data_IF_145290473712
#
_entry.id   IF_145290473712
#
_cell.length_a   1.000
_cell.length_b   1.000
_cell.length_c   1.000
_cell.angle_alpha   90.00
_cell.angle_beta   90.00
_cell.angle_gamma   90.00
#
_symmetry.space_group_name_H-M   'P 1'
#
loop_
_entity.id
_entity.type
_entity.pdbx_description
1 polymer ?
#
# COMPACT_ATOMS: atom_id res chain seq x y z
N UNK A 1 -24.48 -14.79 22.31
CA UNK A 1 -24.57 -14.99 20.96
C UNK A 1 -23.84 -13.94 19.77
N UNK A 2 -22.20 -13.50 20.92
CA UNK A 2 -21.15 -12.44 20.24
C UNK A 2 -20.69 -13.07 18.62
N UNK A 3 -21.04 -12.40 17.77
CA UNK A 3 -20.60 -12.71 16.28
C UNK A 3 -19.10 -12.05 15.98
N UNK A 4 -18.45 -12.17 16.86
CA UNK A 4 -16.82 -12.12 16.88
C UNK A 4 -16.14 -13.36 16.18
N UNK A 5 -15.20 -13.01 15.44
CA UNK A 5 -13.95 -13.66 14.69
C UNK A 5 -13.03 -13.69 15.86
N UNK A 6 -13.12 -15.60 16.04
CA UNK A 6 -12.40 -16.14 17.09
C UNK A 6 -11.45 -17.04 16.37
N UNK A 7 -9.95 -16.71 16.85
CA UNK A 7 -8.78 -17.89 16.18
C UNK A 7 -9.56 -19.13 17.09
N UNK A 8 -9.94 -20.30 15.68
CA UNK A 8 -9.48 -21.59 16.35
C UNK A 8 -8.74 -21.82 17.01
N UNK A 9 -7.79 -21.84 16.20
CA UNK A 9 -6.18 -22.84 16.26
C UNK A 9 -5.18 -21.18 16.20
N UNK A 10 -4.11 -21.15 16.77
CA UNK A 10 -3.05 -20.18 16.32
C UNK A 10 -1.97 -20.51 16.90
N UNK A 11 -1.03 -21.00 15.66
CA UNK A 11 0.40 -21.70 16.07
C UNK A 11 1.43 -21.20 14.33
N UNK A 12 2.62 -21.13 15.52
CA UNK A 12 3.47 -20.68 14.47
C UNK A 12 4.66 -21.57 13.87
N UNK A 13 5.20 -21.59 12.44
CA UNK A 13 5.76 -22.44 12.35
C UNK A 13 7.11 -22.16 11.61
N UNK A 14 8.40 -22.75 11.20
CA UNK A 14 9.06 -22.06 10.33
C UNK A 14 9.50 -23.21 10.01
N UNK A 15 9.88 -22.80 8.49
CA UNK A 15 9.95 -24.25 7.22
C UNK A 15 11.44 -23.46 7.20
N UNK A 16 12.30 -23.72 7.87
CA UNK A 16 14.05 -23.55 7.19
C UNK A 16 14.98 -25.16 7.87
N UNK A 17 14.27 -25.89 7.65
CA UNK A 17 15.50 -26.64 8.28
C UNK A 17 14.95 -27.84 9.44
N UNK A 18 13.87 -26.96 10.49
CA UNK A 18 13.42 -27.22 11.71
C UNK A 18 11.96 -27.33 11.08
N UNK A 19 11.31 -28.06 11.41
CA UNK A 19 9.73 -28.38 11.54
C UNK A 19 9.57 -28.34 12.92
N UNK A 20 9.45 -27.15 13.47
CA UNK A 20 8.83 -26.76 15.05
C UNK A 20 7.46 -25.51 14.41
N UNK A 21 6.56 -26.40 14.91
CA UNK A 21 5.14 -25.55 15.16
C UNK A 21 5.14 -25.24 16.85
N UNK A 22 4.71 -24.04 17.63
CA UNK A 22 4.58 -23.65 18.20
C UNK A 22 2.75 -23.13 18.46
N UNK A 23 2.20 -24.03 19.53
CA UNK A 23 0.87 -23.57 19.36
C UNK A 23 0.68 -22.29 20.17
N UNK A 24 0.24 -21.37 19.87
CA UNK A 24 -0.14 -20.17 20.33
C UNK A 24 -1.67 -20.13 21.39
N UNK A 25 -2.57 -20.53 20.85
CA UNK A 25 -3.83 -20.79 21.81
C UNK A 25 -5.12 -20.64 20.81
N UNK A 26 -5.75 -20.92 21.58
CA UNK A 26 -7.23 -20.69 20.51
C UNK A 26 -8.42 -19.99 21.43
N UNK A 27 -9.48 -19.42 21.03
CA UNK A 27 -10.54 -18.82 21.19
C UNK A 27 -10.58 -17.23 21.70
N UNK A 28 -9.31 -16.78 21.21
CA UNK A 28 -9.38 -14.90 21.00
C UNK A 28 -9.30 -14.57 20.35
N UNK A 29 -9.60 -13.24 19.80
CA UNK A 29 -10.17 -12.34 18.86
C UNK A 29 -9.21 -11.68 18.22
N UNK A 30 -7.66 -11.70 18.92
CA UNK A 30 -6.70 -10.42 18.60
C UNK A 30 -5.41 -12.02 18.51
N UNK A 31 -4.60 -11.99 17.88
CA UNK A 31 -3.69 -12.54 17.61
C UNK A 31 -2.68 -12.58 19.09
N UNK A 32 -2.61 -13.68 19.71
CA UNK A 32 -1.72 -13.86 20.66
C UNK A 32 -0.20 -14.07 21.03
N UNK A 33 -0.04 -14.00 19.63
CA UNK A 33 1.53 -14.08 19.31
C UNK A 33 2.72 -12.85 19.77
N UNK A 34 2.23 -11.91 20.38
CA UNK A 34 3.27 -11.19 20.87
C UNK A 34 2.76 -10.89 22.70
N UNK A 35 2.00 -11.51 23.18
CA UNK A 35 2.81 -11.74 24.68
C UNK A 35 2.73 -14.03 24.94
N UNK A 36 2.77 -14.29 23.75
CA UNK A 36 3.91 -15.52 24.42
C UNK A 36 5.22 -15.39 24.52
N UNK A 37 5.65 -16.33 25.75
CA UNK A 37 6.98 -16.65 25.83
C UNK A 37 7.09 -17.84 24.52
N UNK A 38 7.99 -17.65 23.78
CA UNK A 38 8.39 -18.26 22.50
C UNK A 38 10.04 -18.27 22.99
N UNK A 39 11.11 -19.58 22.49
CA UNK A 39 12.09 -20.20 22.43
C UNK A 39 12.52 -20.26 21.45
N UNK A 40 13.70 -19.21 21.77
CA UNK A 40 14.76 -18.90 20.98
C UNK A 40 14.56 -18.11 19.29
N UNK A 41 13.69 -18.99 18.61
CA UNK A 41 13.79 -18.22 17.42
C UNK A 41 13.06 -16.87 17.53
N UNK A 42 12.39 -16.43 18.96
CA UNK A 42 11.23 -15.39 18.23
C UNK A 42 12.19 -14.09 18.45
N UNK A 43 13.59 -14.45 18.83
CA UNK A 43 14.29 -13.11 18.54
C UNK A 43 14.46 -12.33 17.72
N UNK A 44 14.56 -12.86 16.26
CA UNK A 44 14.52 -12.74 15.16
C UNK A 44 13.02 -12.64 13.87
N UNK A 45 11.60 -13.78 14.53
CA UNK A 45 10.98 -13.63 13.93
C UNK A 45 9.60 -12.78 14.58
N UNK A 46 9.16 -12.82 15.57
CA UNK A 46 8.28 -11.67 16.53
C UNK A 46 8.84 -10.28 15.98
N UNK A 47 10.07 -9.57 16.25
CA UNK A 47 10.54 -8.61 15.43
C UNK A 47 9.86 -8.44 14.37
N UNK A 48 10.27 -8.88 13.38
CA UNK A 48 9.74 -8.93 12.08
C UNK A 48 8.46 -9.40 11.75
N UNK A 49 7.51 -10.01 12.29
CA UNK A 49 6.20 -10.08 12.75
C UNK A 49 5.40 -8.86 13.11
N UNK A 50 5.74 -8.21 14.15
CA UNK A 50 5.42 -7.00 14.70
C UNK A 50 4.36 -6.15 14.03
N UNK A 51 3.55 -5.83 14.35
CA UNK A 51 2.40 -4.84 13.77
C UNK A 51 3.03 -3.45 13.41
N UNK A 52 3.90 -2.81 13.32
CA UNK A 52 5.29 -2.09 13.31
C UNK A 52 5.82 -2.16 11.95
N UNK A 53 6.26 -3.83 11.50
CA UNK A 53 6.84 -4.08 10.38
C UNK A 53 5.93 -4.20 9.22
N UNK A 54 4.81 -4.27 9.66
CA UNK A 54 3.47 -4.70 8.38
C UNK A 54 2.50 -3.40 8.63
N UNK A 55 1.89 -2.68 7.39
CA UNK A 55 1.05 -2.03 7.54
C UNK A 55 0.11 -1.95 6.43
N UNK A 56 -1.05 -2.11 6.69
CA UNK A 56 -2.26 -1.94 5.24
C UNK A 56 -2.56 -0.02 4.83
N UNK A 57 -2.39 -0.41 3.89
CA UNK A 57 -3.22 1.27 3.45
C UNK A 57 -4.35 1.49 2.33
N UNK A 58 -5.04 1.92 2.87
CA UNK A 58 -6.04 2.48 1.58
C UNK A 58 -6.69 4.09 2.09
N UNK A 59 -6.18 4.06 0.30
CA UNK A 59 -6.12 6.08 0.06
C UNK A 59 -7.45 5.89 -1.20
N UNK A 60 -8.86 5.31 -0.27
CA UNK A 60 -10.00 4.99 -1.41
C UNK A 60 -10.76 6.58 -0.84
N UNK A 61 -10.47 6.68 0.18
CA UNK A 61 -11.45 8.41 0.52
C UNK A 61 -10.57 9.41 0.15
N UNK A 62 -11.00 9.94 -1.25
CA UNK A 62 -10.75 11.19 -1.80
C UNK A 62 -12.18 12.00 -1.74
N UNK A 63 -13.19 12.27 -0.81
CA UNK A 63 -13.85 13.01 -0.99
C UNK A 63 -13.88 14.21 -0.64
N UNK A 64 -14.88 15.10 -0.39
CA UNK A 64 -14.81 16.80 -0.21
C UNK A 64 -14.61 16.61 1.84
N UNK A 65 -14.97 15.30 2.14
CA UNK A 65 -14.86 15.20 3.79
C UNK A 65 -13.40 14.61 4.09
N UNK A 66 -12.79 14.04 3.00
CA UNK A 66 -11.17 13.23 3.52
C UNK A 66 -10.53 13.80 4.72
N UNK A 67 -10.07 12.86 5.14
CA UNK A 67 -9.16 13.37 6.09
C UNK A 67 -7.57 13.58 5.68
N UNK A 68 -7.55 13.40 4.36
CA UNK A 68 -5.98 13.84 4.06
C UNK A 68 -6.26 15.45 3.35
N UNK A 69 -7.27 16.18 3.08
CA UNK A 69 -7.95 17.25 2.72
C UNK A 69 -8.14 18.55 3.62
N UNK A 70 -8.10 17.73 5.57
CA UNK A 70 -8.21 18.40 6.17
C UNK A 70 -6.93 18.83 6.66
N UNK A 71 -7.24 19.85 7.86
CA UNK A 71 -6.22 20.46 8.29
C UNK A 71 -5.62 19.03 9.37
N UNK A 72 -4.05 19.18 10.07
CA UNK A 72 -3.30 18.38 10.75
C UNK A 72 -2.68 18.85 11.74
N UNK A 73 -1.83 18.23 12.99
CA UNK A 73 -0.88 18.88 13.79
C UNK A 73 0.17 18.38 12.89
N UNK A 74 1.01 19.47 12.81
CA UNK A 74 2.83 19.39 12.19
C UNK A 74 3.28 18.26 13.07
N UNK A 75 2.80 18.07 13.91
CA UNK A 75 3.89 17.00 14.48
C UNK A 75 3.58 15.82 14.96
N UNK A 76 2.28 15.40 13.88
CA UNK A 76 2.22 14.77 13.64
C UNK A 76 2.69 13.40 12.04
N UNK A 77 3.99 13.80 12.18
CA UNK A 77 4.75 13.26 10.96
C UNK A 77 5.61 12.05 11.20
N UNK A 78 5.69 11.24 12.18
CA UNK A 78 6.73 10.86 12.53
C UNK A 78 6.47 9.52 11.07
N UNK A 79 5.60 8.80 11.19
CA UNK A 79 5.10 8.05 9.66
C UNK A 79 4.30 8.35 8.86
N UNK A 80 3.80 8.40 7.93
CA UNK A 80 2.41 7.93 7.08
C UNK A 80 1.63 7.53 7.99
N UNK A 81 0.25 8.29 8.02
CA UNK A 81 -1.27 6.93 8.38
C UNK A 81 -1.81 6.02 6.99
N UNK A 82 -2.44 5.28 7.47
CA UNK A 82 -2.91 4.15 6.87
C UNK A 82 -3.72 4.59 5.74
N UNK A 83 -4.49 6.16 5.81
CA UNK A 83 -5.44 6.88 5.28
C UNK A 83 -4.90 8.16 4.54
N UNK A 84 -3.29 8.59 4.85
CA UNK A 84 -2.60 9.88 4.25
C UNK A 84 -3.67 11.06 5.28
N UNK A 85 -4.05 10.11 5.87
CA UNK A 85 -4.82 11.98 6.73
C UNK A 85 -3.64 12.62 7.15
N UNK A 86 -2.35 12.42 7.85
CA UNK A 86 -0.87 13.32 7.90
C UNK A 86 0.14 13.33 6.53
N UNK A 87 -0.67 13.33 5.71
CA UNK A 87 0.30 13.83 4.21
C UNK A 87 0.59 15.13 4.07
N UNK A 88 -0.15 16.14 4.56
CA UNK A 88 1.20 17.35 4.17
C UNK A 88 1.63 17.75 5.69
N UNK A 89 1.78 17.08 6.88
CA UNK A 89 2.69 17.09 7.94
C UNK A 89 4.00 16.21 7.44
N UNK A 90 3.52 15.13 7.21
CA UNK A 90 4.57 14.11 6.14
C UNK A 90 5.29 14.28 5.77
N UNK A 91 4.73 15.44 4.39
CA UNK A 91 5.80 15.77 3.14
C UNK A 91 5.99 17.13 3.76
N UNK A 92 5.81 17.85 4.86
CA UNK A 92 6.63 18.98 5.30
C UNK A 92 8.20 18.13 6.04
N UNK A 93 7.71 16.97 6.71
CA UNK A 93 9.20 16.37 7.26
C UNK A 93 9.91 16.51 6.30
N UNK A 94 9.50 15.93 5.21
CA UNK A 94 10.59 15.26 4.05
C UNK A 94 11.10 16.10 3.43
N UNK A 95 10.36 17.63 3.06
CA UNK A 95 10.87 18.26 2.86
C UNK A 95 12.13 18.91 4.13
N UNK A 96 11.85 19.06 4.63
CA UNK A 96 13.02 19.25 5.78
C UNK A 96 14.48 18.80 6.07
N UNK A 97 14.15 17.34 5.99
CA UNK A 97 14.65 16.13 6.52
C UNK A 97 15.31 15.40 5.88
N UNK A 98 14.37 15.14 4.87
CA UNK A 98 14.68 14.06 3.66
C UNK A 98 14.46 14.36 2.10
N UNK A 99 15.02 15.67 1.92
CA UNK A 99 14.68 16.35 0.86
C UNK A 99 14.98 15.55 -0.64
N UNK A 100 16.42 14.77 -0.71
CA UNK A 100 16.08 14.01 -1.84
C UNK A 100 14.91 13.47 -2.15
N UNK A 101 14.38 12.63 -1.22
CA UNK A 101 13.01 11.65 -1.15
C UNK A 101 12.22 12.88 -1.49
N UNK A 102 12.21 14.25 -0.57
CA UNK A 102 11.10 15.02 -1.21
C UNK A 102 10.91 15.35 -2.62
N UNK A 103 12.05 15.34 -3.35
CA UNK A 103 12.60 15.98 -5.06
C UNK A 103 11.86 14.99 -5.41
N UNK A 104 12.37 13.45 -5.50
CA UNK A 104 11.94 12.27 -6.33
C UNK A 104 10.06 12.22 -6.24
N UNK A 105 10.07 12.70 -5.00
CA UNK A 105 8.60 12.41 -4.77
C UNK A 105 7.55 13.50 -5.62
N UNK A 106 8.09 14.53 -5.75
CA UNK A 106 7.59 15.61 -6.47
C UNK A 106 7.26 15.65 -7.81
N UNK A 107 9.04 15.04 -8.19
CA UNK A 107 9.03 14.99 -9.86
C UNK A 107 8.32 13.61 -10.19
N UNK A 108 8.24 12.65 -9.94
CA UNK A 108 7.09 11.63 -9.42
C UNK A 108 6.06 12.23 -10.23
N UNK A 109 5.11 12.95 -9.42
CA UNK A 109 3.79 13.52 -8.96
C UNK A 109 4.04 13.90 -10.70
N UNK A 110 4.70 14.80 -11.17
CA UNK A 110 5.38 15.90 -12.17
C UNK A 110 4.95 15.33 -13.67
N UNK A 111 5.49 13.57 -13.48
CA UNK A 111 4.91 12.48 -14.49
C UNK A 111 3.99 12.49 -14.87
N UNK A 112 3.24 12.45 -14.05
CA UNK A 112 1.53 12.06 -13.84
C UNK A 112 0.49 13.15 -14.36
N UNK A 113 0.85 14.42 -13.47
CA UNK A 113 0.12 15.38 -13.17
C UNK A 113 1.20 17.01 -13.95
N UNK A 114 1.40 16.88 -14.80
CA UNK A 114 2.72 18.31 -15.47
C UNK A 114 2.19 19.49 -15.41
N UNK A 115 0.87 19.44 -15.00
CA UNK A 115 0.68 20.91 -14.08
C UNK A 115 0.79 21.09 -13.12
N UNK A 116 1.15 20.06 -12.19
CA UNK A 116 1.85 20.15 -10.34
C UNK A 116 3.07 20.96 -10.58
N UNK A 117 3.34 22.04 -9.57
CA UNK A 117 4.60 22.52 -9.67
C UNK A 117 5.20 21.98 -8.42
N UNK A 118 4.80 22.17 -7.28
CA UNK A 118 4.78 21.73 -5.80
C UNK A 118 4.74 22.30 -4.79
N UNK A 119 4.21 21.75 -3.94
CA UNK A 119 3.69 21.60 -2.03
C UNK A 119 3.94 22.72 -1.61
N UNK A 120 3.13 23.51 -1.26
CA UNK A 120 2.94 24.95 -0.12
C UNK A 120 2.78 23.98 1.12
N UNK A 121 3.62 23.83 2.25
CA UNK A 121 3.77 23.26 3.38
C UNK A 121 4.53 24.04 4.28
N UNK A 122 3.51 25.15 4.50
CA UNK A 122 3.66 26.03 5.36
C UNK A 122 2.30 25.76 6.58
N UNK A 123 2.80 26.25 7.97
CA UNK A 123 2.02 25.99 9.04
C UNK A 123 0.63 27.26 8.59
N UNK A 124 -0.61 26.90 9.26
CA UNK A 124 -1.11 28.09 9.34
C UNK A 124 -1.02 29.62 9.77
N UNK A 125 -1.16 30.21 9.31
CA UNK A 125 -1.11 31.90 9.36
C UNK A 125 -2.13 32.02 11.04
N UNK A 126 -1.58 32.09 11.93
CA UNK A 126 -2.18 32.64 13.39
C UNK A 126 -2.46 30.98 14.45
N UNK A 127 -1.75 29.44 13.44
CA UNK A 127 -1.76 28.51 14.06
C UNK A 127 -1.05 27.89 13.67
N UNK A 128 0.23 28.20 14.08
CA UNK A 128 1.81 27.29 13.80
C UNK A 128 1.43 25.84 13.93
N UNK A 129 0.78 25.12 15.28
CA UNK A 129 0.65 23.68 15.03
C UNK A 129 -0.27 22.79 14.00
N UNK A 130 -0.95 24.29 13.23
CA UNK A 130 -1.78 23.29 12.27
C UNK A 130 -1.07 23.58 10.60
N UNK A 131 -0.82 22.25 9.57
CA UNK A 131 -0.93 22.09 8.80
C UNK A 131 -2.05 21.59 7.71
N UNK A 132 -2.25 22.21 6.43
CA UNK A 132 -2.86 21.53 5.29
C UNK A 132 -2.58 21.57 4.22
N UNK A 133 -2.79 20.55 3.14
CA UNK A 133 -1.68 20.24 2.00
C UNK A 133 -2.62 21.24 1.36
N UNK A 134 -1.78 21.83 0.89
CA UNK A 134 -1.46 23.29 -0.51
C UNK A 134 -0.67 22.76 -1.38
N UNK A 135 -1.24 23.65 -2.73
CA UNK A 135 0.19 22.95 -3.95
C UNK A 135 -0.14 23.81 -5.27
N UNK A 136 1.10 24.59 -5.78
CA UNK A 136 1.33 25.45 -6.81
C UNK A 136 0.94 24.86 -8.02
N UNK A 137 0.45 25.40 -9.21
CA UNK A 137 0.40 24.91 -10.64
C UNK A 137 1.70 25.80 -11.09
N UNK A 138 2.13 24.80 -12.16
CA UNK A 138 3.19 25.12 -12.88
C UNK A 138 2.47 26.73 -13.96
N UNK A 139 3.35 28.03 -13.73
CA UNK A 139 3.00 29.02 -14.57
C UNK A 139 1.79 30.00 -13.87
N UNK A 140 1.71 29.92 -12.42
CA UNK A 140 -0.01 30.29 -11.63
C UNK A 140 1.09 30.65 -10.01
N UNK A 141 0.82 31.58 -10.13
CA UNK A 141 1.03 32.42 -8.65
C UNK A 141 0.19 32.04 -7.52
N UNK A 142 -0.80 31.70 -8.17
CA UNK A 142 -2.39 30.92 -6.59
C UNK A 142 -1.99 29.99 -6.34
N UNK A 143 -2.08 29.35 -5.28
CA UNK A 143 -2.01 28.74 -4.13
C UNK A 143 -2.97 27.61 -4.11
N UNK A 144 -3.44 26.63 -4.24
CA UNK A 144 -4.46 25.80 -4.55
C UNK A 144 -4.29 24.71 -3.36
N UNK A 145 -5.89 24.28 -2.73
CA UNK A 145 -6.09 23.64 -1.81
C UNK A 145 -6.21 22.12 -2.41
N UNK A 146 -5.73 21.17 -1.81
CA UNK A 146 -6.01 19.53 -2.06
C UNK A 146 -7.59 19.42 -2.73
N UNK A 147 -8.36 20.24 -2.27
CA UNK A 147 -9.70 19.43 -2.74
C UNK A 147 -9.60 20.39 -4.16
N UNK A 148 -8.81 20.88 -4.81
CA UNK A 148 -8.88 21.46 -6.58
C UNK A 148 -8.07 20.39 -6.81
N UNK A 149 -7.19 18.94 -6.50
CA UNK A 149 -6.73 17.75 -7.25
C UNK A 149 -8.08 17.02 -7.61
N UNK A 150 -7.84 16.17 -8.97
CA UNK A 150 -8.62 15.14 -8.57
C UNK A 150 -8.75 14.06 -7.84
N UNK A 151 -9.37 13.25 -7.64
CA UNK A 151 -9.41 12.36 -6.94
C UNK A 151 -8.08 11.34 -7.02
N UNK A 152 -7.59 10.65 -8.73
CA UNK A 152 -6.90 9.94 -8.97
C UNK A 152 -5.49 10.49 -8.52
N UNK A 153 -5.52 12.14 -9.02
CA UNK A 153 -3.68 12.87 -8.54
C UNK A 153 -4.03 13.09 -7.44
N UNK A 154 -4.67 13.00 -6.26
CA UNK A 154 -4.60 12.93 -4.71
C UNK A 154 -3.78 11.37 -3.95
N UNK A 155 -4.77 10.66 -5.16
CA UNK A 155 -4.33 9.01 -4.67
C UNK A 155 -2.94 8.99 -5.16
N UNK A 156 -3.07 8.81 -6.08
CA UNK A 156 -1.24 8.97 -6.88
C UNK A 156 -0.28 9.72 -6.10
N UNK A 157 -0.30 10.84 -5.29
CA UNK A 157 0.29 11.73 -4.59
C UNK A 157 0.34 10.89 -3.07
N UNK A 158 -0.15 10.44 -2.95
CA UNK A 158 -0.49 9.55 -1.83
C UNK A 158 0.62 7.89 -2.17
N UNK A 159 0.23 7.84 -2.51
CA UNK A 159 1.03 6.52 -3.54
C UNK A 159 2.40 6.37 -3.25
N UNK A 160 2.72 7.67 -3.91
CA UNK A 160 4.21 8.49 -4.66
C UNK A 160 4.97 8.40 -3.00
N UNK A 161 4.20 8.73 -2.64
CA UNK A 161 4.68 9.36 -0.82
C UNK A 161 4.97 8.30 -0.15
N UNK A 162 4.16 6.86 -0.65
CA UNK A 162 4.12 6.18 0.59
C UNK A 162 5.21 5.23 0.17
N UNK A 163 5.64 4.98 -1.79
CA UNK A 163 6.17 4.29 -1.90
C UNK A 163 8.18 4.73 -1.91
N UNK A 164 8.34 5.94 -2.10
CA UNK A 164 9.42 6.97 -2.11
C UNK A 164 9.61 7.47 -0.81
N UNK A 165 9.10 7.78 0.69
CA UNK A 165 9.45 7.74 1.32
C UNK A 165 10.96 7.01 1.83
N UNK A 166 12.29 7.46 2.58
CA UNK A 166 12.70 7.18 2.91
C UNK A 166 12.83 5.57 3.87
N UNK A 167 13.59 5.12 3.60
CA UNK A 167 13.76 3.62 3.63
C UNK A 167 13.57 3.07 5.20
N UNK A 168 13.94 3.98 6.08
CA UNK A 168 14.11 3.76 7.35
C UNK A 168 12.71 3.90 7.84
N UNK A 169 11.72 5.07 7.56
CA UNK A 169 10.25 5.70 7.51
C UNK A 169 9.31 4.18 7.14
N UNK A 170 10.02 3.36 5.93
CA UNK A 170 8.81 2.45 5.54
C UNK A 170 9.02 0.97 6.79
N UNK A 171 7.56 0.88 6.35
CA UNK A 171 7.60 -0.73 7.39
C UNK A 171 8.11 -2.03 6.46
N UNK A 172 8.08 -3.07 6.82
CA UNK A 172 9.08 -3.66 6.77
C UNK A 172 7.84 -4.75 4.97
N UNK A 173 6.92 -4.54 5.37
CA UNK A 173 5.80 -5.12 4.34
C UNK A 173 4.47 -3.93 4.11
N UNK A 174 4.73 -3.53 3.11
CA UNK A 174 3.50 -2.32 3.00
C UNK A 174 2.32 -3.26 2.19
N UNK A 175 1.20 -3.38 2.33
CA UNK A 175 0.26 -3.69 1.97
C UNK A 175 -1.35 -2.62 1.56
N UNK A 176 -1.23 -2.76 0.23
CA UNK A 176 -1.99 -1.47 -0.40
C UNK A 176 -3.50 -2.41 -1.13
N UNK A 177 -4.84 -1.81 -0.84
CA UNK A 177 -6.07 -2.75 -1.48
C UNK A 177 -6.37 -1.51 -2.32
N UNK A 178 -6.21 -2.06 -3.62
CA UNK A 178 -6.69 -1.20 -4.62
C UNK A 178 -6.31 -0.05 -5.12
N UNK A 179 -5.01 -0.11 -5.18
CA UNK A 179 -4.29 1.09 -5.15
C UNK A 179 -4.10 1.69 -6.84
N UNK A 180 -4.61 0.80 -7.75
CA UNK A 180 -5.05 2.02 -9.40
C UNK A 180 -6.92 2.76 -9.28
N UNK A 181 -7.69 2.71 -8.31
CA UNK A 181 -8.93 3.23 -8.03
C UNK A 181 -9.03 4.26 -8.87
N UNK A 182 -9.64 5.01 -9.74
CA UNK A 182 -9.67 6.75 -10.26
C UNK A 182 -7.95 7.03 -11.05
N UNK A 183 -6.96 6.31 -10.92
CA UNK A 183 -5.77 6.70 -11.49
C UNK A 183 -6.13 6.65 -13.19
N UNK A 184 -5.30 7.56 -13.61
CA UNK A 184 -5.22 7.09 -15.22
C UNK A 184 -4.16 5.68 -15.55
N UNK A 185 -4.04 5.36 -16.21
CA UNK A 185 -3.33 3.92 -17.02
C UNK A 185 -1.90 4.47 -17.27
N UNK A 186 -1.34 5.79 -17.32
CA UNK A 186 -0.33 5.76 -17.23
C UNK A 186 0.52 5.79 -15.82
N UNK A 187 -0.38 6.05 -15.18
CA UNK A 187 -0.02 6.68 -13.46
C UNK A 187 0.14 5.37 -12.83
N UNK A 188 -0.77 4.26 -13.16
CA UNK A 188 -0.72 2.64 -13.11
C UNK A 188 0.76 2.31 -13.15
N UNK A 189 1.20 2.61 -14.74
CA UNK A 189 2.63 1.90 -14.76
C UNK A 189 3.83 2.22 -14.35
N UNK A 190 3.43 3.72 -14.06
CA UNK A 190 4.31 4.60 -13.00
C UNK A 190 4.46 4.58 -11.70
N UNK A 191 3.39 3.86 -10.90
CA UNK A 191 2.97 2.60 -9.32
C UNK A 191 3.64 1.78 -9.66
N UNK A 192 3.09 1.13 -10.88
CA UNK A 192 3.88 -0.33 -11.18
C UNK A 192 5.53 -0.54 -11.17
N UNK A 193 6.34 0.90 -12.02
CA UNK A 193 7.52 0.33 -11.95
C UNK A 193 8.35 1.16 -10.51
N UNK A 194 7.62 1.95 -10.03
CA UNK A 194 8.03 1.99 -8.17
C UNK A 194 8.19 0.78 -7.48
N UNK A 195 7.14 -0.27 -7.59
CA UNK A 195 6.52 -1.10 -7.04
C UNK A 195 7.73 -2.51 -6.90
N UNK A 196 7.99 -2.33 -8.57
CA UNK A 196 9.19 -3.43 -9.03
C UNK A 196 10.21 -2.66 -8.24
N UNK A 197 10.71 -1.42 -7.99
CA UNK A 197 11.87 -1.40 -8.03
C UNK A 197 12.11 -1.28 -6.48
N UNK A 198 11.42 -1.08 -5.69
CA UNK A 198 11.02 -1.24 -4.26
C UNK A 198 10.75 -2.73 -3.59
N UNK A 199 10.65 -3.70 -4.54
CA UNK A 199 10.44 -4.72 -4.30
C UNK A 199 11.64 -5.82 -4.12
N UNK A 200 12.66 -5.10 -4.48
CA UNK A 200 14.21 -5.64 -4.17
C UNK A 200 14.30 -5.38 -2.50
N UNK A 201 13.53 -4.48 -1.90
CA UNK A 201 14.53 -3.94 -1.04
C UNK A 201 13.31 -4.65 0.17
N UNK A 202 11.74 -4.35 -0.21
CA UNK A 202 10.88 -4.55 0.88
C UNK A 202 9.47 -5.79 0.46
N UNK A 203 9.02 -6.25 1.01
CA UNK A 203 7.38 -6.76 0.59
C UNK A 203 6.68 -6.07 0.37
N UNK A 204 6.26 -5.99 -1.06
CA UNK A 204 4.74 -5.48 -1.14
C UNK A 204 4.13 -6.45 -1.68
N UNK A 205 2.43 -6.58 -1.08
CA UNK A 205 1.38 -7.02 -1.07
C UNK A 205 0.41 -5.85 -1.47
N UNK A 206 -0.70 -6.40 -2.92
CA UNK A 206 -1.39 -5.48 -3.65
C UNK A 206 -2.63 -6.47 -3.84
N UNK A 207 -3.72 -6.20 -2.93
CA UNK A 207 -5.04 -6.53 -3.59
C UNK A 207 -5.39 -5.71 -4.77
N UNK A 208 -6.05 -6.28 -5.84
CA UNK A 208 -6.76 -5.54 -7.12
C UNK A 208 -7.12 -6.49 -7.61
N UNK A 209 -8.41 -5.95 -8.19
CA UNK A 209 -9.20 -6.55 -9.34
C UNK A 209 -8.91 -5.47 -11.26
N UNK A 210 -7.75 -5.36 -10.94
CA UNK A 210 -7.61 -4.47 -11.65
C UNK A 210 -7.30 -5.14 -13.39
N UNK A 211 -7.34 -5.64 -14.13
CA UNK A 211 -6.59 -5.90 -15.61
C UNK A 211 -5.78 -5.02 -15.97
N UNK A 212 -6.01 -3.72 -15.72
CA UNK A 212 -4.91 -2.88 -16.22
C UNK A 212 -3.53 -3.25 -14.98
N UNK A 213 -3.62 -2.89 -13.95
CA UNK A 213 -2.44 -3.20 -12.91
C UNK A 213 -1.94 -4.81 -13.31
N UNK A 214 -2.86 -5.85 -13.27
CA UNK A 214 -2.37 -7.09 -13.27
C UNK A 214 -1.55 -7.39 -14.48
N UNK A 215 -1.64 -6.62 -15.83
CA UNK A 215 -0.76 -6.50 -16.93
C UNK A 215 0.67 -5.99 -16.43
N UNK A 216 0.79 -5.26 -15.12
CA UNK A 216 1.97 -4.60 -14.76
C UNK A 216 3.19 -5.39 -14.32
N UNK A 217 2.08 -6.81 -13.68
CA UNK A 217 3.27 -7.49 -13.14
C UNK A 217 3.36 -9.04 -13.72
N UNK A 218 4.51 -9.89 -13.64
CA UNK A 218 4.90 -10.80 -13.58
C UNK A 218 3.97 -12.40 -13.51
N UNK A 219 3.65 -13.65 -14.09
CA UNK A 219 3.01 -14.54 -13.48
C UNK A 219 3.29 -15.22 -11.60
N UNK A 220 4.67 -15.07 -11.43
CA UNK A 220 5.38 -15.52 -10.57
C UNK A 220 4.74 -14.43 -9.44
N UNK A 221 4.51 -13.08 -9.51
CA UNK A 221 3.95 -12.28 -8.95
C UNK A 221 2.64 -12.46 -8.33
N UNK A 222 1.49 -12.91 -8.89
CA UNK A 222 0.17 -12.88 -8.78
C UNK A 222 0.14 -14.02 -7.54
N UNK A 223 -1.01 -14.03 -7.11
CA UNK A 223 -1.33 -14.85 -5.90
C UNK A 223 -3.24 -14.77 -6.12
N UNK A 224 -3.75 -15.87 -6.74
CA UNK A 224 -5.03 -16.07 -6.85
C UNK A 224 -6.23 -16.13 -5.45
N UNK A 225 -6.71 -15.90 -5.01
CA UNK A 225 -7.55 -16.02 -3.89
C UNK A 225 -9.20 -16.46 -4.60
N UNK A 226 -9.43 -17.79 -4.15
CA UNK A 226 -10.79 -18.19 -4.43
C UNK A 226 -11.53 -18.18 -2.99
N UNK A 227 -12.53 -18.44 -3.03
CA UNK A 227 -13.69 -18.94 -1.93
C UNK A 227 -13.82 -20.30 -2.16
N UNK A 228 -13.75 -21.24 -0.99
CA UNK A 228 -14.19 -22.43 -1.02
C UNK A 228 -15.04 -22.50 0.74
N UNK A 229 -15.91 -23.72 0.56
CA UNK A 229 -16.58 -23.60 1.83
C UNK A 229 -16.45 -23.73 2.90
N UNK A 230 -14.68 -24.10 2.99
CA UNK A 230 -14.16 -23.75 4.41
C UNK A 230 -13.48 -22.33 4.96
N UNK A 231 -13.26 -21.68 3.67
CA UNK A 231 -12.55 -20.17 3.79
C UNK A 231 -12.12 -19.53 2.36
N UNK A 232 -11.16 -19.16 2.37
CA UNK A 232 -10.13 -18.29 1.22
C UNK A 232 -9.09 -19.17 1.24
N UNK A 233 -9.09 -19.77 -0.31
CA UNK A 233 -8.11 -20.37 -0.80
C UNK A 233 -6.73 -20.02 -1.79
N UNK A 234 -5.77 -19.84 -1.42
CA UNK A 234 -4.53 -18.94 -1.55
C UNK A 234 -4.27 -19.56 -2.81
N UNK A 235 -3.66 -19.28 -4.25
CA UNK A 235 -3.07 -20.14 -5.10
C UNK A 235 -2.25 -19.34 -6.19
N UNK A 236 -1.00 -19.31 -5.87
CA UNK A 236 0.29 -18.48 -6.61
C UNK A 236 0.21 -19.41 -8.05
N UNK A 237 0.22 -18.13 -9.18
CA UNK A 237 0.23 -19.31 -10.46
C UNK A 237 1.39 -19.54 -11.01
N UNK A 238 1.16 -20.50 -11.47
CA UNK A 238 2.06 -21.45 -12.55
C UNK A 238 2.93 -21.08 -13.81
N UNK A 239 3.88 -20.36 -13.89
CA UNK A 239 4.17 -19.81 -15.39
C UNK A 239 3.99 -21.07 -16.44
N UNK A 240 4.28 -22.38 -15.96
CA UNK A 240 4.09 -23.11 -16.78
C UNK A 240 2.69 -23.63 -17.35
N UNK A 241 1.77 -23.48 -16.37
CA UNK A 241 0.46 -23.93 -16.77
C UNK A 241 -0.24 -22.95 -17.36
N UNK A 242 -0.03 -21.30 -17.71
CA UNK A 242 -0.53 -20.69 -18.94
C UNK A 242 0.55 -20.35 -19.79
N UNK A 243 1.85 -21.14 -19.98
CA UNK A 243 2.83 -20.86 -21.20
C UNK A 243 2.19 -20.71 -22.59
N UNK A 244 1.14 -21.93 -22.91
CA UNK A 244 -0.01 -21.70 -24.37
C UNK A 244 -0.35 -20.94 -24.38
N UNK A 245 -0.89 -19.98 -23.12
CA UNK A 245 -1.71 -18.75 -23.32
C UNK A 245 -1.55 -17.23 -23.95
N UNK A 246 0.33 -17.30 -22.95
CA UNK A 246 1.09 -16.15 -22.92
C UNK A 246 1.72 -16.70 -24.40
N UNK A 247 2.10 -17.72 -24.95
CA UNK A 247 2.71 -17.65 -25.97
C UNK A 247 2.08 -17.09 -27.51
N UNK A 248 0.50 -16.99 -27.04
CA UNK A 248 -1.15 -17.08 -28.22
C UNK A 248 -0.96 -15.53 -28.28
N UNK A 249 -0.24 -14.55 -27.67
CA UNK A 249 -0.57 -13.19 -27.45
C UNK A 249 -1.66 -12.70 -26.12
N UNK A 250 -1.84 -13.60 -25.30
CA UNK A 250 -2.76 -13.23 -24.28
C UNK A 250 -2.53 -12.80 -23.45
N UNK A 251 -2.32 -11.53 -22.16
CA UNK A 251 -1.91 -10.50 -20.90
C UNK A 251 -2.74 -11.71 -19.63
N UNK A 252 -2.01 -11.36 -18.79
CA UNK A 252 -2.22 -12.02 -17.85
C UNK A 252 -3.93 -10.99 -17.14
N UNK A 253 -4.39 -10.35 -17.91
CA UNK A 253 -5.69 -9.37 -17.40
C UNK A 253 -6.44 -10.06 -18.59
N UNK A 254 -6.19 -10.44 -19.42
CA UNK A 254 -6.82 -11.23 -20.47
C UNK A 254 -7.42 -12.76 -19.65
N UNK A 255 -6.62 -13.38 -19.56
CA UNK A 255 -6.68 -14.72 -18.60
C UNK A 255 -7.80 -14.35 -17.38
N UNK A 256 -7.90 -13.30 -16.16
CA UNK A 256 -8.37 -12.94 -15.66
C UNK A 256 -10.14 -12.26 -16.31
N UNK A 257 -10.04 -11.68 -17.70
CA UNK A 257 -11.39 -11.57 -17.78
C UNK A 257 -12.33 -12.91 -18.45
N UNK A 258 -10.96 -13.44 -19.42
CA UNK A 258 -11.57 -15.14 -19.14
C UNK A 258 -11.99 -16.30 -17.94
N UNK A 259 -11.92 -15.54 -16.47
CA UNK A 259 -11.59 -16.69 -16.32
C UNK A 259 -11.18 -17.89 -16.15
N UNK A 260 -10.12 -17.32 -16.78
CA UNK A 260 -8.82 -18.75 -16.64
C UNK A 260 -8.13 -18.86 -15.71
N UNK A 261 -7.74 -17.86 -14.95
CA UNK A 261 -6.81 -17.74 -13.93
C UNK A 261 -7.80 -18.04 -12.32
N UNK A 262 -8.91 -18.32 -12.06
CA UNK A 262 -9.91 -18.94 -10.99
C UNK A 262 -10.14 -17.11 -10.66
N UNK A 263 -10.85 -17.02 -9.54
CA UNK A 263 -10.80 -15.71 -8.27
C UNK A 263 -12.07 -15.33 -8.75
N UNK A 264 -12.80 -15.56 -9.58
CA UNK A 264 -14.75 -15.21 -9.74
C UNK A 264 -15.38 -15.80 -8.42
N UNK A 265 -16.10 -14.86 -8.15
CA UNK A 265 -17.42 -15.56 -6.70
C UNK A 265 -18.45 -16.70 -7.78
N UNK A 266 -17.88 -17.64 -7.35
CA UNK A 266 -19.03 -18.88 -7.81
C UNK A 266 -20.20 -18.70 -6.95
N UNK A 267 -21.63 -18.53 -8.19
CA UNK A 267 -22.61 -18.31 -7.30
C UNK A 267 -23.17 -19.49 -6.11
#
# INVERSE_FOLDING_TARGET
DDNRLIFQKEYFGYHGGWDNESNIGRGHSESQWESGAHNGIDDYVVPTLRKQNWRVYHFHDTGKGARVKQEHNISNNKMLLYDAANLAAFLYRLKNFFKPNYDEIVETIRLVAPYFDDFVLEPQEGNEEQIVLRWRQTGCEDIFNASQLSDGTLRFICLTTLLLQPHELQPATIIVDEPELGLHPYAITIFSEIVRQLSNEKQIIISTQSVELLNEFDVEDVIVVDRSDTGSEFRRLDPEQLKLWLDGDYTLGDLWKKNVLGGRLSK
#
